data_IF_223056068422
#
_entry.id   IF_223056068422
#
_cell.length_a   1.000
_cell.length_b   1.000
_cell.length_c   1.000
_cell.angle_alpha   90.00
_cell.angle_beta   90.00
_cell.angle_gamma   90.00
#
_symmetry.space_group_name_H-M   'P 1'
#
loop_
_entity.id
_entity.type
_entity.pdbx_description
1 polymer ?
#
# COMPACT_ATOMS: atom_id res chain seq x y z
N UNK A 1 -8.44 -1.77 23.57
CA UNK A 1 -7.23 -1.62 23.15
C UNK A 1 -7.76 -1.14 21.48
N UNK A 2 -7.36 0.12 20.78
CA UNK A 2 -7.80 0.38 19.69
C UNK A 2 -7.21 -0.57 18.69
N UNK A 3 -7.72 -0.38 17.41
CA UNK A 3 -7.40 -1.08 16.46
C UNK A 3 -6.26 -0.47 15.64
N UNK A 4 -5.97 1.15 15.86
CA UNK A 4 -4.38 2.00 15.58
C UNK A 4 -3.47 1.10 16.53
N UNK A 5 -3.96 0.76 17.61
CA UNK A 5 -2.66 0.35 18.56
C UNK A 5 -2.55 -1.15 17.90
N UNK A 6 -3.39 -1.93 17.86
CA UNK A 6 -3.34 -3.48 16.90
C UNK A 6 -2.49 -3.47 16.34
N UNK A 7 -2.97 -2.46 14.72
CA UNK A 7 -2.16 -2.09 13.75
C UNK A 7 -0.32 -1.77 13.80
N UNK A 8 -0.02 -1.16 15.20
CA UNK A 8 1.50 -0.44 15.50
C UNK A 8 2.30 -2.09 15.98
N UNK A 9 1.46 -2.80 16.81
CA UNK A 9 1.88 -4.36 17.23
C UNK A 9 1.69 -5.26 15.91
N UNK A 10 1.30 -5.25 15.21
CA UNK A 10 1.18 -6.00 14.14
C UNK A 10 2.58 -5.76 13.26
N UNK A 11 3.38 -4.77 12.62
CA UNK A 11 4.40 -4.19 12.42
C UNK A 11 5.40 -4.59 13.00
N UNK A 12 5.23 -4.45 14.21
CA UNK A 12 6.38 -4.65 15.25
C UNK A 12 6.88 -6.35 15.21
N UNK A 13 5.75 -7.09 15.36
CA UNK A 13 6.12 -8.42 15.12
C UNK A 13 5.75 -9.08 14.04
N UNK A 14 5.89 -8.21 12.64
CA UNK A 14 5.82 -9.04 11.53
C UNK A 14 4.51 -9.31 10.88
N UNK A 15 3.30 -9.41 11.74
CA UNK A 15 2.26 -10.04 11.43
C UNK A 15 1.35 -9.94 10.29
N UNK A 16 1.90 -10.13 9.03
CA UNK A 16 0.90 -9.66 7.51
C UNK A 16 -0.43 -9.91 7.95
N UNK A 17 -0.33 -11.49 8.19
CA UNK A 17 -2.25 -11.92 7.42
C UNK A 17 -2.94 -11.27 8.45
N UNK A 18 -2.66 -10.48 10.03
CA UNK A 18 -3.51 -9.66 10.59
C UNK A 18 -3.64 -7.77 9.71
N UNK A 19 -2.62 -7.53 9.38
CA UNK A 19 -2.78 -6.67 8.17
C UNK A 19 -3.03 -6.53 7.30
N UNK A 20 -2.96 -7.68 6.79
CA UNK A 20 -3.81 -7.78 5.40
C UNK A 20 -5.63 -7.78 5.54
N UNK A 21 -6.02 -8.66 6.75
CA UNK A 21 -7.60 -8.58 7.24
C UNK A 21 -8.01 -7.27 7.82
N UNK A 22 -7.32 -6.50 7.97
CA UNK A 22 -7.44 -4.60 8.57
C UNK A 22 -7.42 -3.73 7.45
N UNK A 23 -6.66 -4.12 6.07
CA UNK A 23 -7.08 -3.42 5.07
C UNK A 23 -8.03 -3.23 4.34
N UNK A 24 -9.55 -4.21 4.48
CA UNK A 24 -10.65 -4.15 4.75
C UNK A 24 -11.91 -3.94 5.74
N UNK A 25 -11.37 -3.43 7.07
CA UNK A 25 -11.98 -2.72 7.77
C UNK A 25 -12.89 -1.58 7.30
N UNK A 26 -13.93 -1.72 7.83
CA UNK A 26 -15.52 -0.85 7.43
C UNK A 26 -14.74 1.32 8.24
N UNK A 27 -13.59 0.94 9.42
CA UNK A 27 -13.15 2.41 9.32
C UNK A 27 -12.28 2.96 8.33
N UNK A 28 -12.55 3.69 7.66
CA UNK A 28 -11.18 3.82 6.30
C UNK A 28 -9.98 4.49 7.26
N UNK A 29 -9.78 5.06 8.62
CA UNK A 29 -8.68 5.34 9.40
C UNK A 29 -8.05 4.15 9.67
N UNK A 30 -8.29 3.06 9.85
CA UNK A 30 -8.16 1.86 10.35
C UNK A 30 -8.05 1.32 8.99
N UNK A 31 -8.41 0.99 7.68
CA UNK A 31 -7.70 0.94 6.57
C UNK A 31 -6.50 1.25 5.64
N UNK A 32 -6.43 2.74 6.11
CA UNK A 32 -5.48 3.50 5.62
C UNK A 32 -3.97 3.28 6.59
N UNK A 33 -4.03 3.26 7.68
CA UNK A 33 -2.80 2.50 8.78
C UNK A 33 -2.57 1.34 8.79
N UNK A 34 -3.68 0.10 7.90
CA UNK A 34 -3.03 -1.42 7.85
C UNK A 34 -2.27 -0.92 6.57
N UNK A 35 -3.11 -0.11 5.17
CA UNK A 35 -2.43 -0.27 4.70
C UNK A 35 -0.43 0.28 4.82
N UNK A 36 -0.71 1.66 4.87
CA UNK A 36 0.81 2.39 5.56
C UNK A 36 1.59 1.03 6.28
N UNK A 37 0.94 -0.28 7.42
CA UNK A 37 1.43 -1.23 7.79
C UNK A 37 2.26 -2.08 7.40
N UNK A 38 1.55 -2.61 6.02
CA UNK A 38 1.75 -3.67 4.78
C UNK A 38 2.74 -2.75 4.54
N UNK A 39 2.93 -1.84 4.11
CA UNK A 39 4.41 -1.17 3.25
C UNK A 39 5.51 -1.34 4.20
N UNK A 40 5.53 -1.41 5.48
CA UNK A 40 6.56 -1.05 6.56
C UNK A 40 7.02 -2.39 7.00
N UNK A 41 5.83 -3.87 6.90
CA UNK A 41 6.32 -4.91 7.30
C UNK A 41 5.47 -6.30 6.59
N UNK A 42 5.24 -5.80 5.62
CA UNK A 42 4.49 -6.80 4.74
C UNK A 42 5.63 -7.61 4.25
N UNK A 43 5.39 -9.04 3.72
CA UNK A 43 5.96 -9.72 3.21
C UNK A 43 5.77 -10.43 1.96
N UNK A 44 5.16 -11.70 2.31
CA UNK A 44 4.97 -12.52 0.65
C UNK A 44 3.70 -11.81 -0.23
N UNK A 45 2.41 -11.94 0.81
CA UNK A 45 1.39 -11.20 -0.14
C UNK A 45 0.91 -10.07 0.12
N UNK A 46 1.95 -9.19 0.72
CA UNK A 46 1.58 -7.92 1.19
C UNK A 46 1.40 -6.86 -0.60
N UNK A 47 2.32 -7.20 -1.59
CA UNK A 47 2.49 -6.90 -2.56
C UNK A 47 1.25 -6.90 -3.74
N UNK A 48 0.51 -8.01 -3.65
CA UNK A 48 -0.76 -8.44 -4.41
C UNK A 48 -1.55 -7.66 -3.60
N UNK A 49 -1.63 -7.58 -2.44
CA UNK A 49 -3.08 -7.05 -1.81
C UNK A 49 -2.76 -5.34 -1.91
N UNK A 50 -1.42 -4.51 -2.02
CA UNK A 50 -1.86 -3.52 -1.97
C UNK A 50 -1.88 -3.18 -3.60
N UNK A 51 -1.37 -4.09 -4.68
CA UNK A 51 -1.33 -3.59 -5.67
C UNK A 51 -3.19 -3.69 -5.84
N UNK A 52 -4.13 -4.59 -5.69
CA UNK A 52 -5.60 -4.84 -5.74
C UNK A 52 -5.92 -3.53 -5.53
N UNK A 53 -5.47 -2.82 -4.05
CA UNK A 53 -5.92 -1.67 -4.19
C UNK A 53 -5.38 -0.46 -4.69
N UNK A 54 -4.83 -0.34 -5.54
CA UNK A 54 -4.63 0.49 -6.51
C UNK A 54 -6.20 0.99 -7.37
N UNK A 55 -6.92 -0.38 -7.47
CA UNK A 55 -8.17 -0.17 -8.16
C UNK A 55 -9.35 0.12 -7.47
N UNK A 56 -8.89 0.46 -5.82
CA UNK A 56 -10.06 0.91 -4.91
C UNK A 56 -10.94 2.22 -6.11
N UNK A 57 -12.39 2.37 -5.62
CA UNK A 57 -12.88 3.96 -6.16
C UNK A 57 -12.22 4.84 -5.43
N UNK A 58 -11.73 4.76 -3.95
CA UNK A 58 -11.25 6.21 -3.31
C UNK A 58 -10.22 6.12 -3.40
N UNK A 59 -9.47 7.56 -3.99
CA UNK A 59 -8.14 7.89 -4.67
C UNK A 59 -7.24 8.03 -3.47
N UNK A 60 -8.31 8.27 -1.86
CA UNK A 60 -7.05 8.20 -1.45
C UNK A 60 -6.71 7.17 -0.48
N UNK A 61 -7.66 5.61 -0.67
CA UNK A 61 -7.17 4.44 -0.54
C UNK A 61 -5.84 4.35 -1.88
N UNK A 62 -6.16 4.40 -3.09
CA UNK A 62 -5.62 3.95 -3.95
C UNK A 62 -3.91 4.86 -4.05
N UNK A 63 -3.58 6.47 -3.46
CA UNK A 63 -2.71 7.06 -2.69
C UNK A 63 -1.97 6.18 -1.92
N UNK A 64 -2.77 6.43 -0.77
CA UNK A 64 -2.00 5.03 -0.06
C UNK A 64 -1.26 4.11 -0.28
N UNK A 65 -1.87 3.10 -1.20
CA UNK A 65 -1.52 1.80 -1.36
C UNK A 65 -0.33 1.61 -2.17
N UNK A 66 -0.03 3.02 -3.13
CA UNK A 66 1.51 2.94 -3.91
C UNK A 66 2.31 3.72 -3.49
N UNK A 67 1.51 4.42 -2.11
CA UNK A 67 2.87 5.01 -1.30
C UNK A 67 3.53 3.90 -0.87
N UNK A 68 2.61 2.72 0.08
CA UNK A 68 2.66 1.39 1.00
C UNK A 68 3.64 0.69 -0.35
N UNK A 69 3.40 0.63 -1.87
CA UNK A 69 4.44 -0.23 -2.80
C UNK A 69 5.47 0.52 -2.37
N UNK A 70 6.15 1.41 -3.06
CA UNK A 70 7.32 2.05 -2.47
C UNK A 70 7.68 1.74 -1.54
N UNK A 71 7.65 2.11 -0.37
CA UNK A 71 7.70 1.26 0.92
C UNK A 71 8.34 -0.10 1.00
N UNK A 72 7.25 -0.71 0.54
CA UNK A 72 7.53 -2.21 0.18
C UNK A 72 8.86 -2.66 -0.06
N UNK A 73 9.53 -2.10 -1.50
CA UNK A 73 10.23 -2.13 -2.30
C UNK A 73 10.31 -3.48 -3.09
N UNK A 74 8.94 -3.49 -3.30
CA UNK A 74 9.10 -5.12 -4.05
C UNK A 74 8.66 -4.38 -5.82
N UNK A 75 9.85 -5.22 -6.35
CA UNK A 75 10.19 -4.95 -7.84
C UNK A 75 9.65 -5.64 -8.49
N UNK A 76 8.46 -5.98 -8.27
CA UNK A 76 7.39 -7.04 -8.81
C UNK A 76 5.97 -5.85 -9.53
N UNK A 77 6.23 -4.82 -8.67
CA UNK A 77 5.09 -3.42 -8.44
C UNK A 77 5.47 -2.36 -9.64
N UNK A 78 6.69 -2.49 -10.15
CA UNK A 78 7.08 -1.52 -10.71
C UNK A 78 5.99 -1.42 -12.48
N UNK A 79 6.25 -2.57 -12.41
CA UNK A 79 5.08 -2.75 -14.15
C UNK A 79 3.84 -2.33 -13.82
N UNK A 80 3.48 -2.76 -13.02
CA UNK A 80 1.82 -2.53 -12.34
C UNK A 80 1.57 -0.98 -11.97
N UNK A 81 2.55 -0.46 -11.52
CA UNK A 81 2.55 0.85 -11.07
C UNK A 81 2.65 1.52 -12.36
N UNK A 82 3.78 1.27 -13.49
CA UNK A 82 3.76 2.20 -14.61
C UNK A 82 2.67 2.22 -15.42
N UNK A 83 1.70 0.65 -15.58
CA UNK A 83 0.69 0.61 -16.26
C UNK A 83 -0.53 1.31 -15.44
N UNK A 84 -0.84 1.16 -14.39
CA UNK A 84 -1.55 2.11 -13.68
C UNK A 84 -1.55 3.46 -14.04
N UNK A 85 0.03 3.97 -14.02
CA UNK A 85 -0.47 5.32 -13.75
C UNK A 85 -0.26 5.89 -15.02
N UNK A 86 -0.42 5.29 -16.59
CA UNK A 86 -1.54 5.68 -17.48
C UNK A 86 -2.72 5.68 -17.74
N UNK A 87 -3.81 5.14 -17.00
CA UNK A 87 -5.21 5.29 -16.09
C UNK A 87 -5.69 5.96 -15.20
N UNK A 88 -4.44 6.37 -14.57
CA UNK A 88 -5.22 7.16 -13.41
C UNK A 88 -5.36 8.59 -13.43
N UNK A 89 -6.57 8.64 -13.04
CA UNK A 89 -7.02 10.34 -13.15
C UNK A 89 -6.90 11.78 -12.46
N UNK A 90 -6.44 10.53 -11.15
CA UNK A 90 -6.34 11.71 -10.43
C UNK A 90 -4.57 12.10 -9.57
N UNK A 91 -4.76 13.64 -9.63
CA UNK A 91 -3.35 14.21 -9.76
C UNK A 91 -2.83 13.53 -8.19
N UNK A 92 -3.31 13.49 -7.56
CA UNK A 92 -2.67 13.24 -6.13
C UNK A 92 -2.00 11.28 -6.42
N UNK A 93 -2.83 10.62 -6.89
CA UNK A 93 -2.61 9.41 -7.30
C UNK A 93 -1.66 8.99 -7.86
N UNK A 94 -1.49 9.63 -9.06
CA UNK A 94 -0.44 9.69 -10.36
C UNK A 94 0.76 10.38 -9.20
N UNK A 95 0.72 11.24 -8.93
CA UNK A 95 1.90 11.80 -8.27
C UNK A 95 2.82 10.55 -6.87
N UNK A 96 1.70 9.87 -5.94
CA UNK A 96 1.77 8.83 -5.36
C UNK A 96 2.81 7.83 -6.37
N UNK A 97 1.93 7.30 -7.73
CA UNK A 97 2.65 6.04 -8.48
C UNK A 97 4.46 6.44 -8.74
N UNK A 98 4.09 7.81 -9.27
CA UNK A 98 5.66 8.16 -10.05
C UNK A 98 6.47 8.04 -8.94
N UNK A 99 6.51 8.95 -7.14
CA UNK A 99 7.26 8.72 -6.35
C UNK A 99 7.59 6.64 -6.01
N UNK A 100 6.35 6.35 -5.94
CA UNK A 100 6.66 4.90 -5.62
C UNK A 100 7.75 3.91 -6.81
N UNK A 101 7.11 4.69 -8.08
CA UNK A 101 8.29 3.88 -9.02
C UNK A 101 9.59 4.53 -8.91
N UNK A 102 9.99 5.50 -9.07
CA UNK A 102 11.19 6.39 -8.37
C UNK A 102 12.36 5.37 -7.48
N UNK A 103 10.93 5.14 -5.77
CA UNK A 103 11.94 4.41 -5.03
C UNK A 103 12.35 3.17 -5.72
N UNK A 104 11.45 2.59 -6.69
CA UNK A 104 11.95 0.76 -6.93
C UNK A 104 12.54 0.86 -7.94
N UNK A 105 12.56 1.69 -9.00
CA UNK A 105 13.40 1.71 -9.92
C UNK A 105 14.94 1.94 -9.36
N UNK A 106 15.08 2.70 -8.46
CA UNK A 106 16.44 3.46 -8.18
C UNK A 106 17.11 1.50 -7.28
N UNK A 107 16.76 0.74 -7.14
CA UNK A 107 16.91 -0.58 -6.51
C UNK A 107 17.89 -1.26 -8.30
N UNK A 108 17.34 -0.88 -9.24
CA UNK A 108 17.66 -1.36 -9.95
C UNK A 108 19.08 -1.53 -10.52
#
# INVERSE_FOLDING_TARGET
MGKLEKIEKCVQKGKEDELVKLVHDRDKNVRLAAIAGLGRAGKDNACNVLITLLLDDDPEIRSASACALGDLGDPRAHTLLMHHLGVEKDERVAAAIKDAVGKLHGGG
#
